data_IF_067565918643
#
_entry.id   IF_067565918643
#
_cell.length_a   1.000
_cell.length_b   1.000
_cell.length_c   1.000
_cell.angle_alpha   90.00
_cell.angle_beta   90.00
_cell.angle_gamma   90.00
#
_symmetry.space_group_name_H-M   'P 1'
#
loop_
_entity.id
_entity.type
_entity.pdbx_description
1 polymer ?
#
# COMPACT_ATOMS: atom_id res chain seq x y z
N UNK A 1 -5.32 -14.12 -5.70
CA UNK A 1 -6.44 -13.37 -6.38
C UNK A 1 -7.13 -13.41 -8.00
N UNK A 2 -8.48 -13.90 -8.02
CA UNK A 2 -8.58 -14.17 -9.40
C UNK A 2 -8.22 -13.31 -10.29
N UNK A 3 -7.61 -12.55 -11.34
CA UNK A 3 -7.62 -11.90 -12.68
C UNK A 3 -8.64 -10.92 -13.04
N UNK A 4 -9.85 -11.44 -12.50
CA UNK A 4 -11.31 -10.57 -12.92
C UNK A 4 -11.43 -9.73 -12.19
N UNK A 5 -10.87 -9.78 -10.77
CA UNK A 5 -11.41 -9.06 -9.57
C UNK A 5 -10.31 -7.73 -9.63
N UNK A 6 -9.59 -7.55 -10.62
CA UNK A 6 -8.98 -6.14 -10.61
C UNK A 6 -10.19 -5.08 -11.95
N UNK A 7 -10.27 -3.80 -12.10
CA UNK A 7 -9.25 -2.96 -11.02
C UNK A 7 -10.05 -3.46 -9.07
N UNK A 8 -9.06 -3.14 -8.06
CA UNK A 8 -9.44 -3.31 -6.76
C UNK A 8 -10.00 -2.26 -6.80
N UNK A 9 -11.22 -1.57 -6.40
CA UNK A 9 -12.23 -0.59 -6.10
C UNK A 9 -12.10 -0.12 -4.64
N UNK A 10 -12.57 -1.88 -4.31
CA UNK A 10 -12.55 -1.78 -2.13
C UNK A 10 -12.05 -2.85 -1.93
N UNK A 11 -10.88 -3.01 -0.75
CA UNK A 11 -10.29 -4.03 -0.24
C UNK A 11 -11.27 -5.18 0.28
N UNK A 12 -10.58 -6.04 0.40
CA UNK A 12 -11.36 -7.40 0.90
C UNK A 12 -11.01 -7.51 2.28
N UNK A 13 -11.68 -8.15 3.53
CA UNK A 13 -12.13 -7.65 4.72
C UNK A 13 -10.14 -8.65 4.91
N UNK A 14 -9.44 -9.31 4.16
CA UNK A 14 -8.53 -10.18 4.45
C UNK A 14 -7.20 -9.03 4.07
N UNK A 15 -7.79 -7.99 3.27
CA UNK A 15 -6.47 -7.65 3.00
C UNK A 15 -6.40 -6.02 4.01
N UNK A 16 -7.51 -5.80 4.65
CA UNK A 16 -7.50 -4.81 5.81
C UNK A 16 -6.85 -5.80 7.18
N UNK A 17 -7.33 -6.52 7.29
CA UNK A 17 -6.91 -7.60 8.62
C UNK A 17 -5.15 -7.72 8.17
N UNK A 18 -4.77 -8.02 6.70
CA UNK A 18 -3.37 -7.72 6.52
C UNK A 18 -2.82 -6.37 6.87
N UNK A 19 -3.09 -5.40 6.65
CA UNK A 19 -2.75 -4.43 6.80
C UNK A 19 -2.67 -4.14 7.93
N UNK A 20 -3.70 -3.67 9.03
CA UNK A 20 -3.69 -3.57 10.05
C UNK A 20 -2.82 -4.25 10.93
N UNK A 21 -3.15 -5.26 10.73
CA UNK A 21 -2.81 -6.47 11.94
C UNK A 21 -0.73 -7.41 12.20
N UNK A 22 -0.61 -6.85 10.25
CA UNK A 22 1.15 -7.69 9.78
C UNK A 22 1.62 -6.20 9.45
N UNK A 23 1.14 -6.01 8.15
CA UNK A 23 2.00 -4.90 7.83
C UNK A 23 2.30 -3.90 8.79
N UNK A 24 1.32 -3.21 9.17
CA UNK A 24 1.57 -1.95 10.30
C UNK A 24 2.37 -2.16 11.78
N UNK A 25 1.82 -3.31 12.32
CA UNK A 25 2.45 -3.80 13.40
C UNK A 25 3.93 -4.52 13.24
N UNK A 26 4.13 -4.91 11.79
CA UNK A 26 5.53 -5.88 12.06
C UNK A 26 6.17 -5.30 11.17
N UNK A 27 6.14 -5.11 9.54
CA UNK A 27 6.68 -4.73 8.57
C UNK A 27 6.88 -3.65 8.36
N UNK A 28 5.88 -2.24 9.06
CA UNK A 28 6.40 -1.55 8.47
C UNK A 28 6.72 -0.51 10.03
N UNK A 29 7.45 -0.91 10.61
CA UNK A 29 7.82 -0.13 11.77
C UNK A 29 7.50 1.64 11.53
N UNK A 30 7.41 2.14 12.63
CA UNK A 30 6.80 3.70 12.30
C UNK A 30 7.81 4.51 11.88
N UNK A 31 7.80 4.90 10.74
CA UNK A 31 8.65 5.64 9.84
C UNK A 31 8.95 7.30 10.54
N UNK A 32 10.89 7.67 10.29
CA UNK A 32 10.59 8.92 10.46
C UNK A 32 9.83 9.62 10.03
N UNK A 33 10.58 11.34 10.38
CA UNK A 33 9.64 12.15 9.74
C UNK A 33 9.39 12.32 8.28
N UNK A 34 10.26 11.38 7.26
CA UNK A 34 9.78 11.95 5.90
C UNK A 34 8.90 10.57 5.34
N UNK A 35 8.06 9.82 6.34
CA UNK A 35 6.98 8.85 6.20
C UNK A 35 5.68 8.81 6.42
N UNK A 36 4.88 9.05 5.39
CA UNK A 36 3.04 9.29 5.17
C UNK A 36 2.34 8.11 5.09
N UNK A 37 1.76 7.92 6.58
CA UNK A 37 0.82 6.75 6.48
C UNK A 37 -0.67 7.72 6.16
N UNK A 38 -1.78 6.94 5.16
CA UNK A 38 -2.67 7.61 5.69
C UNK A 38 -4.18 6.40 5.97
N UNK A 39 -4.61 7.12 7.39
CA UNK A 39 -5.36 6.06 7.72
C UNK A 39 -7.00 5.76 6.97
N UNK A 40 -6.86 6.63 5.97
CA UNK A 40 -7.97 6.26 4.85
C UNK A 40 -7.21 5.36 3.88
N UNK A 41 -6.26 4.51 4.01
CA UNK A 41 -5.75 4.28 2.84
C UNK A 41 -6.61 3.29 1.66
N UNK A 42 -7.89 3.31 2.05
CA UNK A 42 -8.76 2.20 1.18
C UNK A 42 -9.40 3.29 0.43
N UNK A 43 -9.35 4.36 0.51
CA UNK A 43 -9.73 5.67 -0.58
C UNK A 43 -8.35 5.75 -1.45
N UNK A 44 -7.66 5.21 -1.79
CA UNK A 44 -6.69 5.34 -2.38
C UNK A 44 -6.42 3.98 -3.39
N UNK A 45 -7.09 4.20 -4.70
CA UNK A 45 -6.85 3.11 -5.33
C UNK A 45 -5.77 2.35 -5.45
N UNK A 46 -4.48 3.30 -6.21
CA UNK A 46 -3.03 2.92 -6.39
C UNK A 46 -2.61 2.17 -5.04
N UNK A 47 -3.27 2.57 -3.82
CA UNK A 47 -2.55 2.10 -2.36
C UNK A 47 -3.03 0.75 -2.30
N UNK A 48 -4.17 0.23 -2.50
CA UNK A 48 -5.16 -0.80 -2.57
C UNK A 48 -4.37 -1.83 -3.25
N UNK A 49 -4.27 -1.67 -4.69
CA UNK A 49 -3.82 -2.36 -5.40
C UNK A 49 -1.98 -3.03 -5.42
N UNK A 50 -1.44 -1.96 -4.11
CA UNK A 50 -0.19 -2.81 -3.90
C UNK A 50 0.20 -3.21 -2.72
N UNK A 51 -0.81 -2.75 -1.31
CA UNK A 51 -1.17 -3.79 -0.39
C UNK A 51 -1.57 -4.99 -0.48
N UNK A 52 -2.11 -4.91 -2.00
CA UNK A 52 -3.34 -6.37 -2.03
C UNK A 52 -2.04 -7.16 -3.02
N UNK A 53 -1.17 -6.73 -4.19
CA UNK A 53 -0.02 -7.32 -4.32
C UNK A 53 1.04 -7.74 -3.09
N UNK A 54 1.30 -7.09 -2.03
CA UNK A 54 2.19 -7.30 -1.11
C UNK A 54 1.57 -8.40 -0.39
N UNK A 55 -0.26 -8.25 -0.01
CA UNK A 55 -0.34 -9.54 0.99
C UNK A 55 -0.34 -10.99 0.06
N UNK A 56 -0.37 -10.87 -1.54
CA UNK A 56 -0.21 -12.15 -2.16
C UNK A 56 0.57 -12.75 -2.10
N UNK A 57 1.60 -12.16 -2.65
CA UNK A 57 3.25 -12.05 -2.16
C UNK A 57 3.49 -13.01 -1.01
N UNK A 58 3.27 -12.00 0.39
CA UNK A 58 3.05 -12.49 1.69
C UNK A 58 2.33 -14.10 1.52
N UNK A 59 1.29 -14.41 1.26
CA UNK A 59 0.81 -15.48 1.48
C UNK A 59 1.27 -17.06 0.12
N UNK A 60 1.67 -16.37 -0.62
CA UNK A 60 2.92 -17.69 -1.38
C UNK A 60 3.86 -17.94 -0.78
N UNK A 61 4.63 -16.70 0.01
CA UNK A 61 5.76 -17.22 0.41
C UNK A 61 5.28 -18.07 1.40
N UNK A 62 4.50 -17.89 2.47
CA UNK A 62 3.57 -18.69 3.65
C UNK A 62 3.30 -20.17 2.85
N UNK A 63 2.20 -20.18 2.03
CA UNK A 63 1.92 -21.34 1.13
C UNK A 63 3.58 -22.46 0.70
N UNK A 64 4.72 -21.37 0.43
CA UNK A 64 6.14 -22.45 0.08
C UNK A 64 7.04 -22.88 1.48
N UNK A 65 6.71 -21.84 2.72
CA UNK A 65 7.39 -22.33 3.91
C UNK A 65 6.94 -23.66 4.42
N UNK A 66 5.59 -24.04 4.11
CA UNK A 66 4.86 -25.26 4.57
C UNK A 66 5.48 -26.95 3.65
N UNK A 67 6.31 -26.31 2.73
CA UNK A 67 7.51 -27.54 2.19
C UNK A 67 8.86 -27.51 2.77
N UNK A 68 8.94 -26.77 3.65
CA UNK A 68 10.51 -27.21 4.44
C UNK A 68 11.46 -25.66 3.89
N UNK A 69 11.71 -25.23 2.85
CA UNK A 69 12.26 -24.32 2.33
C UNK A 69 12.41 -22.64 2.91
N UNK A 70 13.99 -22.75 3.28
CA UNK A 70 14.83 -21.34 3.98
C UNK A 70 15.62 -20.75 3.03
N UNK A 71 15.26 -19.45 2.54
CA UNK A 71 14.44 -18.28 3.25
C UNK A 71 13.48 -17.82 2.23
N UNK A 72 12.47 -18.13 2.31
CA UNK A 72 10.85 -17.10 1.34
C UNK A 72 11.13 -15.31 2.30
N UNK A 73 11.14 -15.52 3.75
CA UNK A 73 10.94 -14.15 4.12
C UNK A 73 11.87 -13.04 3.56
N UNK A 74 13.53 -13.62 3.61
CA UNK A 74 14.41 -12.64 3.18
C UNK A 74 13.75 -12.14 1.37
N UNK A 75 13.89 -13.13 0.90
CA UNK A 75 13.32 -13.28 -0.68
C UNK A 75 12.28 -12.13 -0.67
N UNK A 76 11.11 -12.07 -0.02
CA UNK A 76 9.80 -11.38 0.06
C UNK A 76 10.08 -10.03 0.49
N UNK A 77 11.16 -9.85 1.74
CA UNK A 77 11.57 -8.50 2.20
C UNK A 77 12.14 -7.47 1.41
N UNK A 78 13.14 -8.03 0.25
CA UNK A 78 14.11 -7.64 -0.45
C UNK A 78 13.45 -6.88 -1.59
N UNK A 79 12.51 -8.21 -1.85
CA UNK A 79 11.81 -8.37 -3.75
C UNK A 79 10.64 -7.43 -3.84
N UNK A 80 9.97 -7.76 -2.99
CA UNK A 80 8.36 -7.16 -3.03
C UNK A 80 8.14 -5.71 -1.42
N UNK A 81 8.35 -6.27 -0.51
CA UNK A 81 8.28 -5.08 0.63
C UNK A 81 8.91 -3.89 0.51
N UNK A 82 10.26 -3.81 0.80
CA UNK A 82 11.96 -3.18 0.66
C UNK A 82 11.20 -2.52 -0.69
N UNK A 83 10.55 -3.05 -2.12
CA UNK A 83 10.32 -1.95 -3.34
C UNK A 83 8.63 -1.30 -3.38
N UNK A 84 7.93 -2.23 -2.65
CA UNK A 84 6.30 -1.54 -2.60
C UNK A 84 6.38 -0.66 -1.60
N UNK A 85 6.25 -1.03 -0.35
CA UNK A 85 6.31 -0.08 0.64
C UNK A 85 6.89 1.60 0.61
N UNK A 86 8.36 2.00 0.27
CA UNK A 86 8.25 3.41 -0.21
C UNK A 86 7.38 3.96 -1.26
N UNK A 87 6.70 3.16 -1.93
CA UNK A 87 5.93 3.85 -3.42
C UNK A 87 4.40 4.03 -2.61
N UNK A 88 4.36 3.56 -1.33
CA UNK A 88 3.20 3.85 -0.61
C UNK A 88 3.33 5.47 0.10
N UNK A 89 4.57 4.88 1.03
CA UNK A 89 4.94 6.38 2.19
C UNK A 89 6.01 6.73 2.11
N UNK A 90 6.41 6.93 0.77
CA UNK A 90 7.66 7.96 0.74
C UNK A 90 7.19 9.37 0.39
N UNK A 91 7.16 10.58 1.39
CA UNK A 91 6.82 11.73 1.06
C UNK A 91 6.40 12.80 0.08
N UNK A 92 7.71 11.93 -1.30
CA UNK A 92 7.88 13.06 -2.23
C UNK A 92 7.17 11.91 -3.39
N UNK A 93 6.75 10.68 -3.31
CA UNK A 93 6.76 9.82 -4.26
C UNK A 93 5.57 8.88 -3.76
N UNK A 94 5.47 8.90 -3.09
CA UNK A 94 4.39 7.72 -2.29
C UNK A 94 2.89 7.87 -2.67
N UNK A 95 2.20 6.98 -2.57
CA UNK A 95 0.49 6.95 -2.90
C UNK A 95 0.08 8.07 -1.77
N UNK A 96 0.79 7.99 -0.64
CA UNK A 96 0.34 9.19 0.44
C UNK A 96 0.87 10.47 0.52
N UNK A 97 1.84 10.38 -0.39
CA UNK A 97 2.94 12.26 -0.42
C UNK A 97 1.56 13.44 0.46
N UNK A 98 0.47 13.08 0.00
CA UNK A 98 -0.25 14.61 -0.20
C UNK A 98 -1.15 14.23 1.51
N UNK A 99 -1.58 13.51 1.63
CA UNK A 99 -2.35 13.03 3.05
C UNK A 99 -1.60 13.20 4.04
N UNK A 100 -0.27 13.96 4.33
CA UNK A 100 0.36 14.35 5.89
C UNK A 100 -0.15 14.58 6.84
N UNK A 101 -1.40 15.66 6.92
CA UNK A 101 -2.24 15.81 7.77
C UNK A 101 -3.64 15.92 7.78
N UNK A 102 -3.51 14.62 7.03
CA UNK A 102 -4.96 14.48 6.70
C UNK A 102 -5.75 13.90 5.25
N UNK A 103 -6.64 13.06 5.44
CA UNK A 103 -7.16 11.89 3.96
C UNK A 103 -7.20 13.31 2.61
N UNK A 104 -6.28 13.07 1.47
CA UNK A 104 -6.58 13.76 0.18
C UNK A 104 -7.04 12.62 -0.84
N UNK A 105 -8.23 12.79 -1.12
CA UNK A 105 -9.13 12.00 -2.21
C UNK A 105 -7.79 12.08 -3.47
N UNK A 106 -7.23 11.34 -4.60
CA UNK A 106 -6.50 11.22 -5.65
C UNK A 106 -7.66 11.27 -6.51
N UNK A 107 -6.96 12.49 -7.51
CA UNK A 107 -7.71 12.90 -8.66
C UNK A 107 -7.21 11.83 -9.69
N UNK A 108 -7.90 11.65 -10.59
CA UNK A 108 -7.26 10.99 -12.57
C UNK A 108 -6.08 11.88 -12.84
N UNK A 109 -5.15 10.90 -13.46
CA UNK A 109 -4.04 11.97 -14.04
C UNK A 109 -4.93 12.49 -14.92
N UNK A 110 -5.81 12.29 -15.91
CA UNK A 110 -6.63 12.94 -17.02
C UNK A 110 -7.29 14.41 -16.67
N UNK A 111 -7.62 14.41 -15.54
CA UNK A 111 -8.64 15.61 -15.00
C UNK A 111 -7.59 16.23 -14.43
N UNK A 112 -7.69 17.52 -15.26
CA UNK A 112 -6.61 18.75 -14.56
C UNK A 112 -7.12 19.51 -13.39
N UNK A 113 -6.18 19.85 -12.24
CA UNK A 113 -6.42 20.37 -10.99
C UNK A 113 -6.84 22.04 -11.67
N UNK A 114 -8.00 22.34 -12.34
CA UNK A 114 -8.22 23.43 -12.73
C UNK A 114 -8.43 24.20 -11.41
N UNK A 115 -7.55 24.83 -11.21
CA UNK A 115 -7.33 25.75 -9.74
C UNK A 115 -8.61 26.29 -9.01
N UNK A 116 -8.46 25.67 -7.83
CA UNK A 116 -8.65 26.44 -6.14
C UNK A 116 -8.27 27.78 -5.87
N UNK A 117 -8.56 28.67 -6.59
CA UNK A 117 -7.71 30.13 -6.35
C UNK A 117 -8.50 31.02 -7.29
N UNK A 118 -9.58 31.49 -6.77
CA UNK A 118 -10.72 32.27 -7.13
C UNK A 118 -11.75 32.40 -6.34
N UNK A 119 -11.43 33.30 -5.24
CA UNK A 119 -12.66 34.12 -4.13
C UNK A 119 -11.76 35.20 -3.95
N UNK A 120 -11.57 36.64 -4.16
CA UNK A 120 -12.10 37.20 -4.11
C UNK A 120 -11.92 38.93 -4.65
#
# INVERSE_FOLDING_TARGET
>A
MNADDLPLTEPSAELVAFVDGTLLDFLAPAGGADTRWCPQWVEHPDAVHRLAAIREEWNLMLASAEGGAVPALHAFLRDVLDYHLPLLIDQHRGSFRECGYGHKPRGRLDVSRETRGGSA
#
